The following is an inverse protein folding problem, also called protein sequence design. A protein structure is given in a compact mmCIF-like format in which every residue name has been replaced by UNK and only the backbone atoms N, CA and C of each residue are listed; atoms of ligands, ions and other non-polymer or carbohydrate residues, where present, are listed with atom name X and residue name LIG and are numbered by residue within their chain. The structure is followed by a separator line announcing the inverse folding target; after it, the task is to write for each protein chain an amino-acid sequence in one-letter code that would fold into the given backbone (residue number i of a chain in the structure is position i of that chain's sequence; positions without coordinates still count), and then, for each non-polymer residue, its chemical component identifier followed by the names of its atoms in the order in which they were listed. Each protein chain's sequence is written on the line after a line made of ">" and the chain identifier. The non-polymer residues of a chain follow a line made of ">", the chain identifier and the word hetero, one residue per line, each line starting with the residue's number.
data_IF_174918071444
#
_entry.id   IF_174918071444
#
_cell.length_a   1.000
_cell.length_b   1.000
_cell.length_c   1.000
_cell.angle_alpha   90.00
_cell.angle_beta   90.00
_cell.angle_gamma   90.00
#
_symmetry.space_group_name_H-M   'P 1'
#
loop_
_entity.id
_entity.type
_entity.pdbx_description
1 polymer ?
#
# COMPACT_ATOMS: atom_id res chain seq x y z
N UNK A 1 28.50 -11.25 10.06
CA UNK A 1 28.17 -10.50 10.73
C UNK A 1 26.92 -9.73 10.39
N UNK A 2 25.15 -9.90 10.32
CA UNK A 2 24.05 -9.37 10.48
C UNK A 2 24.48 -8.32 10.18
N UNK A 3 23.67 -7.44 9.02
CA UNK A 3 23.72 -5.96 9.19
C UNK A 3 22.37 -5.81 9.80
N UNK A 4 21.97 -4.60 10.60
CA UNK A 4 20.66 -4.25 11.18
C UNK A 4 19.47 -3.76 10.25
N UNK A 5 18.42 -4.38 10.48
CA UNK A 5 17.63 -4.16 9.13
C UNK A 5 16.89 -2.64 9.61
N UNK A 6 16.72 -1.64 9.44
CA UNK A 6 15.88 -0.36 9.02
C UNK A 6 14.66 -0.26 8.58
N UNK A 7 13.53 -0.09 9.46
CA UNK A 7 12.36 0.34 9.18
C UNK A 7 11.65 1.66 9.24
N UNK A 8 11.53 2.25 8.20
CA UNK A 8 10.51 3.64 8.84
C UNK A 8 9.35 3.81 8.26
N UNK A 9 8.27 4.33 9.36
CA UNK A 9 7.12 4.89 8.86
C UNK A 9 7.08 6.02 8.23
N UNK A 10 6.07 6.14 6.69
CA UNK A 10 5.74 7.45 6.04
C UNK A 10 4.59 7.67 5.94
N UNK A 11 3.46 6.74 6.71
CA UNK A 11 2.34 7.50 7.14
C UNK A 11 1.62 6.11 8.27
N UNK A 12 0.92 6.94 9.06
CA UNK A 12 0.17 6.16 10.09
C UNK A 12 -1.77 6.38 9.74
N UNK A 13 -2.08 7.47 8.71
CA UNK A 13 -3.01 8.02 8.42
C UNK A 13 -3.02 7.77 6.84
N UNK A 14 -4.30 7.57 5.80
CA UNK A 14 -4.11 7.42 4.82
C UNK A 14 -4.13 8.95 3.73
N UNK A 15 -4.25 9.67 4.61
CA UNK A 15 -3.88 11.36 4.54
C UNK A 15 -2.85 11.92 4.76
N UNK A 16 -2.12 11.42 5.44
CA UNK A 16 -0.88 11.83 6.25
C UNK A 16 0.24 12.45 5.19
N UNK A 17 0.65 13.69 5.50
CA UNK A 17 1.86 14.61 4.68
C UNK A 17 2.77 13.23 3.90
N UNK A 18 3.04 13.62 2.62
CA UNK A 18 4.36 12.67 2.23
C UNK A 18 6.02 13.83 2.87
N UNK A 19 5.85 14.83 2.75
CA UNK A 19 6.94 15.51 2.96
C UNK A 19 7.81 14.83 3.67
N UNK A 20 7.40 14.25 5.57
CA UNK A 20 7.94 13.28 6.16
C UNK A 20 8.95 12.07 5.72
N UNK A 21 7.78 11.49 4.96
CA UNK A 21 8.32 9.91 3.78
C UNK A 21 9.11 10.49 3.13
N UNK A 22 9.04 12.03 2.51
CA UNK A 22 10.35 12.35 1.54
C UNK A 22 11.64 12.19 1.97
N UNK A 23 11.59 12.74 3.32
CA UNK A 23 13.12 12.82 4.16
C UNK A 23 13.18 11.41 4.37
N UNK A 24 12.29 10.39 4.88
CA UNK A 24 12.33 9.36 5.41
C UNK A 24 13.41 8.27 4.19
N UNK A 25 12.44 8.55 3.14
CA UNK A 25 13.38 7.97 1.76
C UNK A 25 14.69 8.72 1.41
N UNK A 26 15.13 9.72 1.77
CA UNK A 26 15.75 10.09 1.11
C UNK A 26 17.60 10.34 2.29
N UNK A 27 17.02 10.33 3.46
CA UNK A 27 18.40 10.20 4.64
C UNK A 27 18.08 9.42 5.54
N UNK A 28 16.80 8.91 5.66
CA UNK A 28 16.51 7.71 6.72
C UNK A 28 17.29 6.14 6.36
N UNK A 29 18.44 6.02 5.52
CA UNK A 29 19.45 4.83 5.37
C UNK A 29 18.44 3.37 5.59
N UNK A 30 17.13 3.40 4.96
CA UNK A 30 16.52 2.18 5.41
C UNK A 30 16.31 1.24 4.68
N UNK A 31 15.57 0.18 5.07
CA UNK A 31 15.88 -1.38 3.44
C UNK A 31 14.43 -1.44 3.51
N UNK A 32 13.25 -0.82 4.32
CA UNK A 32 12.12 -0.83 4.09
C UNK A 32 11.13 0.73 4.30
N UNK A 33 10.33 1.00 3.90
CA UNK A 33 9.50 2.31 3.68
C UNK A 33 8.24 1.96 4.07
N UNK A 34 7.22 1.95 5.25
CA UNK A 34 6.18 1.53 5.41
C UNK A 34 5.22 2.78 5.33
N UNK A 35 4.28 2.69 4.71
CA UNK A 35 2.99 3.09 4.48
C UNK A 35 1.84 2.57 4.92
N UNK A 36 1.74 2.85 6.35
CA UNK A 36 0.25 2.23 7.23
C UNK A 36 -0.82 3.27 6.32
N UNK A 37 -1.59 2.99 5.69
CA UNK A 37 -2.50 3.77 4.96
C UNK A 37 -4.54 3.31 5.66
N UNK A 38 -4.64 2.65 6.52
CA UNK A 38 -6.03 1.41 6.66
C UNK A 38 -5.87 1.43 8.45
N UNK A 39 -7.46 2.06 8.64
CA UNK A 39 -7.72 2.00 10.17
C UNK A 39 -9.72 1.30 9.58
N UNK A 40 -10.18 1.07 10.34
CA UNK A 40 -11.50 0.37 10.65
C UNK A 40 -12.51 1.04 9.69
N UNK A 41 -12.37 2.55 9.92
CA UNK A 41 -13.69 2.75 8.59
C UNK A 41 -13.10 2.80 7.31
N UNK A 42 -11.86 2.93 7.12
CA UNK A 42 -10.83 2.89 5.75
C UNK A 42 -11.08 1.59 4.97
N UNK A 43 -11.29 0.01 6.33
CA UNK A 43 -11.79 -0.86 5.88
C UNK A 43 -13.17 -0.89 5.15
N UNK A 44 -14.08 -0.74 5.73
CA UNK A 44 -15.57 -0.60 5.22
C UNK A 44 -15.51 -0.10 3.83
N UNK A 45 -14.68 1.32 3.47
CA UNK A 45 -14.92 1.59 2.27
C UNK A 45 -14.42 0.83 1.54
N UNK A 46 -12.84 0.31 1.49
CA UNK A 46 -12.71 -0.74 0.72
C UNK A 46 -13.17 -1.77 -0.04
N UNK A 47 -14.21 -1.86 0.95
CA UNK A 47 -15.00 -3.80 0.88
C UNK A 47 -16.24 -2.81 -0.13
N UNK A 48 -16.71 -1.96 0.52
CA UNK A 48 -18.20 -1.31 0.00
C UNK A 48 -17.35 -0.89 -1.22
N UNK A 49 -16.11 -0.32 -1.76
CA UNK A 49 -16.11 0.38 -2.92
C UNK A 49 -15.54 -0.67 -3.66
N UNK A 50 -14.97 -1.68 -3.51
CA UNK A 50 -14.69 -3.13 -4.37
C UNK A 50 -16.40 -3.90 -4.48
N UNK A 51 -17.35 -3.73 -3.74
CA UNK A 51 -18.48 -4.36 -3.93
C UNK A 51 -19.36 -3.64 -5.07
N UNK A 52 -18.85 -2.68 -5.22
CA UNK A 52 -19.81 -1.52 -6.22
C UNK A 52 -18.84 -1.83 -7.81
N UNK A 53 -17.63 -1.95 -7.27
CA UNK A 53 -16.54 -2.11 -8.75
C UNK A 53 -15.85 -3.12 -8.52
N UNK A 54 -15.51 -4.17 -9.28
CA UNK A 54 -14.80 -5.30 -8.72
C UNK A 54 -13.45 -5.10 -9.02
N UNK A 55 -13.09 -3.82 -9.85
CA UNK A 55 -11.56 -3.14 -9.97
C UNK A 55 -11.06 -2.29 -9.00
N UNK A 56 -12.20 -1.66 -8.43
CA UNK A 56 -11.48 -0.66 -7.18
C UNK A 56 -11.07 -1.51 -5.73
N UNK A 57 -11.91 -0.85 -4.61
CA UNK A 57 -11.27 -1.41 -3.28
C UNK A 57 -9.92 -1.25 -2.75
N UNK A 58 -9.18 -0.67 -3.43
CA UNK A 58 -7.92 -0.27 -2.63
C UNK A 58 -8.07 1.35 -2.29
N UNK A 59 -7.14 1.81 -1.80
CA UNK A 59 -7.57 2.78 -1.20
C UNK A 59 -7.16 3.74 -2.24
N UNK A 60 -7.98 4.89 -2.45
CA UNK A 60 -7.63 5.92 -3.14
C UNK A 60 -6.84 7.03 -3.44
N UNK A 61 -6.01 7.30 -2.81
CA UNK A 61 -4.47 7.63 -2.49
C UNK A 61 -3.75 6.77 -2.34
N UNK A 62 -4.09 5.88 -3.01
CA UNK A 62 -2.30 5.23 -3.46
C UNK A 62 -1.74 5.37 -5.07
N UNK A 63 -2.69 5.69 -5.90
CA UNK A 63 -1.93 6.34 -7.09
C UNK A 63 -0.89 7.70 -6.67
N UNK A 64 -1.78 8.97 -5.93
CA UNK A 64 -0.73 9.77 -5.48
C UNK A 64 0.16 9.47 -4.96
N UNK A 65 0.26 8.44 -4.01
CA UNK A 65 1.55 8.27 -3.49
C UNK A 65 2.49 7.32 -3.95
N UNK A 66 2.28 6.48 -4.45
CA UNK A 66 3.43 5.78 -5.62
C UNK A 66 3.94 6.52 -6.57
N UNK A 67 2.65 8.14 -7.10
CA UNK A 67 4.09 8.55 -7.85
C UNK A 67 4.75 9.67 -7.50
N UNK A 68 4.47 10.06 -6.20
CA UNK A 68 5.12 10.79 -5.69
C UNK A 68 6.95 9.92 -4.99
N UNK A 69 6.66 9.35 -4.36
CA UNK A 69 7.83 7.95 -4.09
C UNK A 69 7.95 6.89 -4.97
N UNK A 70 7.60 6.15 -5.51
CA UNK A 70 8.52 5.57 -6.72
C UNK A 70 9.49 5.78 -7.42
N UNK A 71 9.66 7.66 -7.50
CA UNK A 71 10.78 7.57 -8.90
C UNK A 71 12.14 8.51 -7.51
N UNK A 72 11.69 8.07 -6.38
CA UNK A 72 12.52 8.82 -5.52
C UNK A 72 13.47 7.68 -4.48
N UNK A 73 12.84 6.66 -4.35
CA UNK A 73 13.42 5.48 -4.37
C UNK A 73 13.70 3.76 -5.00
N UNK A 74 13.09 4.14 -6.33
CA UNK A 74 13.63 3.29 -7.14
C UNK A 74 14.67 3.36 -8.20
N UNK A 75 15.78 3.03 -8.05
CA UNK A 75 16.04 1.71 -7.75
C UNK A 75 16.57 1.11 -6.82
N UNK A 76 17.32 2.25 -6.38
CA UNK A 76 18.50 2.45 -4.89
C UNK A 76 18.09 2.57 -3.59
N UNK A 77 16.34 2.66 -3.25
CA UNK A 77 16.14 3.48 -2.09
C UNK A 77 15.04 2.10 -1.58
N UNK A 78 14.69 2.45 -0.20
CA UNK A 78 14.01 1.80 0.61
C UNK A 78 13.32 1.07 -1.07
N UNK A 79 12.73 -0.29 0.21
CA UNK A 79 11.25 -1.50 -0.88
C UNK A 79 10.16 -0.53 0.32
N UNK A 80 8.79 -0.19 -0.76
CA UNK A 80 7.60 0.20 -0.14
C UNK A 80 7.15 -1.07 0.50
N UNK A 81 6.45 -1.38 1.74
CA UNK A 81 5.78 -1.89 2.05
C UNK A 81 4.33 -1.08 2.28
N UNK A 82 2.72 -1.61 2.01
CA UNK A 82 1.95 -1.10 2.19
C UNK A 82 0.92 -2.16 2.25
N UNK A 83 -0.25 -1.00 3.58
CA UNK A 83 -1.48 -2.19 3.29
C UNK A 83 -3.09 -1.61 2.21
N UNK A 84 -2.37 -0.35 1.96
CA UNK A 84 -3.39 0.43 0.68
C UNK A 84 -3.66 -0.17 -0.19
N UNK A 85 -3.70 -1.86 -0.07
CA UNK A 85 -4.55 -3.11 -0.81
C UNK A 85 -5.57 -2.90 -0.76
N UNK A 86 -6.29 -2.81 0.83
CA UNK A 86 -7.69 -2.70 1.58
C UNK A 86 -7.75 -4.14 0.85
N UNK A 87 -9.29 -4.13 0.46
CA UNK A 87 -9.75 -5.07 0.05
C UNK A 87 -9.66 -5.82 -1.74
N UNK A 88 -8.66 -5.30 -2.26
CA UNK A 88 -8.16 -5.19 -3.39
C UNK A 88 -6.84 -5.15 -3.74
N UNK A 89 -6.02 -6.46 -3.07
CA UNK A 89 -4.57 -5.73 -3.14
C UNK A 89 -3.74 -6.13 -4.51
N UNK A 90 -4.72 -6.88 -5.42
CA UNK A 90 -4.29 -7.14 -6.85
C UNK A 90 -4.41 -5.83 -7.54
N UNK A 91 -6.10 -5.60 -7.42
CA UNK A 91 -5.68 -4.21 -8.36
C UNK A 91 -4.78 -3.05 -7.86
N UNK A 92 -4.66 -3.22 -6.34
CA UNK A 92 -3.49 -1.76 -5.74
C UNK A 92 -2.12 -2.46 -6.56
N UNK A 93 -1.51 -3.91 -6.39
CA UNK A 93 -0.59 -4.11 -7.47
C UNK A 93 -0.56 -3.72 -8.49
N UNK A 94 -1.52 -3.83 -9.66
CA UNK A 94 -1.95 -3.28 -10.94
C UNK A 94 -1.69 -1.97 -11.33
N UNK A 95 -2.22 -1.57 -10.66
CA UNK A 95 -2.46 0.24 -10.53
C UNK A 95 -1.02 0.94 -10.07
N UNK A 96 -0.32 -0.56 -9.11
CA UNK A 96 1.43 0.56 -9.01
C UNK A 96 2.00 -0.10 -10.72
N UNK A 97 1.94 -0.88 -10.74
CA UNK A 97 2.51 -1.55 -12.04
C UNK A 97 2.10 -0.49 -13.01
N UNK A 98 0.77 -0.32 -13.45
CA UNK A 98 0.58 0.63 -14.61
C UNK A 98 1.23 2.51 -14.36
N UNK A 99 1.55 2.49 -12.76
CA UNK A 99 2.17 4.21 -12.62
C UNK A 99 3.39 3.67 -12.63
N UNK A 100 4.42 2.64 -12.44
CA UNK A 100 5.80 2.29 -13.09
C UNK A 100 6.11 2.58 -14.56
N UNK A 101 4.94 1.57 -15.23
CA UNK A 101 5.09 1.93 -16.98
C UNK A 101 4.88 3.36 -17.28
N UNK A 102 4.13 4.16 -16.40
CA UNK A 102 3.79 5.61 -17.00
C UNK A 102 5.16 6.33 -16.60
N UNK A 103 5.62 6.55 -15.24
CA UNK A 103 6.81 6.82 -15.18
C UNK A 103 8.07 6.46 -16.11
N UNK A 104 7.94 5.36 -16.95
CA UNK A 104 9.10 4.71 -17.33
C UNK A 104 9.96 4.00 -16.88
N UNK A 105 9.63 3.37 -15.53
CA UNK A 105 9.91 2.75 -14.53
C UNK A 105 9.82 1.18 -14.76
N UNK A 106 11.62 1.07 -15.17
CA UNK A 106 11.76 -0.07 -15.99
C UNK A 106 12.64 -1.65 -14.65
N UNK A 107 12.15 -2.43 -14.86
CA UNK A 107 12.43 -3.67 -13.84
C UNK A 107 11.90 -3.70 -12.42
N UNK A 108 10.68 -2.30 -11.87
CA UNK A 108 10.40 -2.69 -10.29
C UNK A 108 9.63 -4.08 -10.53
N UNK A 109 10.25 -4.46 -8.83
CA UNK A 109 9.05 -5.77 -8.89
C UNK A 109 8.25 -5.29 -7.75
N UNK A 110 7.24 -5.50 -7.67
CA UNK A 110 5.79 -5.75 -7.20
C UNK A 110 5.12 -7.09 -6.78
N UNK A 111 4.82 -6.97 -5.57
CA UNK A 111 3.88 -8.32 -4.56
C UNK A 111 2.71 -8.24 -4.20
N UNK A 112 1.87 -8.30 -4.30
CA UNK A 112 0.28 -7.94 -3.81
C UNK A 112 0.66 -9.76 -3.10
N UNK A 113 0.56 -9.17 -1.41
CA UNK A 113 0.51 -10.25 -0.53
C UNK A 113 -1.89 -10.55 -0.30
N UNK A 114 -1.82 -11.62 -0.46
CA UNK A 114 -3.24 -11.81 -0.19
C UNK A 114 -3.37 -13.06 0.76
N UNK A 115 -4.60 -13.22 1.68
CA UNK A 115 -4.90 -13.93 2.44
C UNK A 115 -6.07 -14.70 1.86
N UNK A 116 -6.80 -15.80 2.71
CA UNK A 116 -8.01 -16.36 2.69
C UNK A 116 -9.15 -15.10 2.71
N UNK A 117 -10.20 -15.01 2.48
CA UNK A 117 -11.49 -14.33 2.41
C UNK A 117 -13.02 -15.34 2.67
N UNK A 118 -12.57 -15.46 4.29
CA UNK A 118 -13.27 -16.36 4.58
C UNK A 118 -15.03 -15.74 4.80
N UNK A 119 -15.22 -14.58 3.96
CA UNK A 119 -16.51 -13.78 4.05
C UNK A 119 -17.52 -14.98 3.73
N UNK A 120 -17.41 -16.02 3.30
CA UNK A 120 -18.10 -17.56 2.44
C UNK A 120 -18.32 -18.17 3.99
N UNK A 121 -17.62 -18.10 5.33
CA UNK A 121 -17.31 -18.88 6.33
C UNK A 121 -18.35 -18.19 7.17
N UNK A 122 -18.63 -17.06 7.16
CA UNK A 122 -19.06 -16.07 8.06
C UNK A 122 -20.69 -15.90 7.92
N UNK A 123 -22.03 -16.05 8.68
CA UNK A 123 -23.17 -16.64 9.25
C UNK A 123 -22.97 -14.73 8.88
N UNK A 124 -24.37 -14.54 7.82
CA UNK A 124 -25.51 -13.24 7.16
C UNK A 124 -25.48 -12.24 8.43
N UNK A 125 -25.67 -13.02 9.71
CA UNK A 125 -25.46 -12.31 11.16
C UNK A 125 -24.60 -12.60 12.30
N UNK A 126 -23.57 -11.97 11.97
CA UNK A 126 -22.17 -12.15 13.45
C UNK A 126 -22.58 -11.83 14.32
N UNK A 127 -23.17 -12.35 15.48
CA UNK A 127 -23.74 -11.75 16.91
C UNK A 127 -22.02 -10.66 17.05
N UNK A 128 -22.57 -9.56 17.04
CA UNK A 128 -21.31 -8.70 17.47
C UNK A 128 -21.77 -8.71 19.31
N UNK A 129 -20.82 -9.62 20.31
CA UNK A 129 -20.98 -9.41 21.42
C UNK A 129 -22.55 -9.69 22.04
#
# INVERSE_FOLDING_TARGET
>A
MTRDFRIGCGAGFSADRLDPAVELALHGALDVLVFECVGERTLAFGHRDRQANPSGGYNPLLPRRMRAMLPLVFPDGPRIVTNMGVANPLAAAERTSAIARELGLTGLKIAALICDDIGTLLPAVTRLW
#
